data_IF_256589314417
#
_entry.id   IF_256589314417
#
_cell.length_a   1.000
_cell.length_b   1.000
_cell.length_c   1.000
_cell.angle_alpha   90.00
_cell.angle_beta   90.00
_cell.angle_gamma   90.00
#
_symmetry.space_group_name_H-M   'P 1'
#
loop_
_entity.id
_entity.type
_entity.pdbx_description
1 polymer ?
#
# COMPACT_ATOMS: atom_id res chain seq x y z
N UNK A 1 23.40 -1.95 -22.76
CA UNK A 1 21.88 -0.90 -22.18
C UNK A 1 22.05 0.33 -22.12
N UNK A 2 21.53 1.80 -22.80
CA UNK A 2 21.94 2.51 -22.65
C UNK A 2 20.77 3.30 -21.49
N UNK A 3 21.94 4.19 -20.78
CA UNK A 3 20.77 4.83 -19.69
C UNK A 3 19.66 4.92 -19.66
N UNK A 4 19.13 5.20 -21.00
CA UNK A 4 17.50 5.29 -21.36
C UNK A 4 16.94 3.93 -21.37
N UNK A 5 17.57 3.01 -21.29
CA UNK A 5 16.96 1.69 -21.42
C UNK A 5 16.68 1.10 -19.42
N UNK A 6 17.93 1.71 -19.37
CA UNK A 6 18.05 1.21 -17.88
C UNK A 6 17.13 2.07 -16.75
N UNK A 7 16.56 3.28 -17.47
CA UNK A 7 15.54 4.13 -16.56
C UNK A 7 14.60 3.65 -16.99
N UNK A 8 13.86 3.32 -18.55
CA UNK A 8 12.45 2.74 -18.32
C UNK A 8 12.45 1.37 -18.23
N UNK A 9 13.60 0.60 -18.03
CA UNK A 9 13.21 -0.29 -16.88
C UNK A 9 13.01 -0.11 -15.38
N UNK A 10 14.06 1.15 -14.81
CA UNK A 10 13.27 0.99 -13.78
C UNK A 10 11.74 1.43 -13.09
N UNK A 11 11.42 2.51 -14.64
CA UNK A 11 10.12 2.95 -14.45
C UNK A 11 8.82 1.53 -14.63
N UNK A 12 9.32 0.63 -15.51
CA UNK A 12 8.52 -0.57 -15.52
C UNK A 12 8.58 -1.57 -14.38
N UNK A 13 9.55 -1.70 -13.53
CA UNK A 13 9.52 -2.36 -12.00
C UNK A 13 9.07 -1.61 -11.47
N UNK A 14 9.39 0.06 -11.03
CA UNK A 14 8.34 0.12 -10.56
C UNK A 14 6.87 0.08 -10.60
N UNK A 15 6.43 0.20 -12.10
CA UNK A 15 4.88 -0.22 -12.02
C UNK A 15 4.24 -1.43 -11.77
N UNK A 16 5.11 -2.73 -12.32
CA UNK A 16 5.08 -4.01 -11.78
C UNK A 16 4.92 -4.51 -10.21
N UNK A 17 5.96 -3.78 -9.78
CA UNK A 17 6.11 -4.07 -8.43
C UNK A 17 4.34 -3.43 -7.80
N UNK A 18 4.03 -2.36 -7.69
CA UNK A 18 2.72 -1.60 -7.75
C UNK A 18 1.59 -3.04 -7.70
N UNK A 19 1.73 -3.24 -9.44
CA UNK A 19 0.53 -4.16 -10.06
C UNK A 19 0.72 -5.29 -8.98
N UNK A 20 1.83 -5.60 -8.22
CA UNK A 20 2.29 -6.90 -7.25
C UNK A 20 1.69 -7.09 -5.98
N UNK A 21 1.52 -5.38 -5.76
CA UNK A 21 1.63 -5.18 -4.29
C UNK A 21 -0.19 -4.78 -4.08
N UNK A 22 -0.33 -4.40 -5.04
CA UNK A 22 -2.21 -4.29 -5.05
C UNK A 22 -2.91 -5.64 -4.87
N UNK A 23 -2.59 -7.12 -6.09
CA UNK A 23 -2.61 -7.84 -6.05
C UNK A 23 -2.86 -8.81 -4.81
N UNK A 24 -1.43 -8.63 -3.86
CA UNK A 24 -1.11 -9.07 -2.37
C UNK A 24 -2.71 -8.41 -1.69
N UNK A 25 -2.73 -6.96 -1.51
CA UNK A 25 -3.64 -6.40 -0.56
C UNK A 25 -4.29 -7.27 -1.00
N UNK A 26 -5.23 -7.37 -2.67
CA UNK A 26 -6.52 -8.12 -2.77
C UNK A 26 -6.46 -9.51 -2.51
N UNK A 27 -5.21 -10.30 -2.49
CA UNK A 27 -5.63 -11.88 -1.95
C UNK A 27 -5.64 -11.47 -0.60
N UNK A 28 -5.16 -10.30 0.65
CA UNK A 28 -5.28 -10.33 1.88
C UNK A 28 -6.93 -10.63 2.12
N UNK A 29 -7.11 -9.39 1.27
CA UNK A 29 -8.98 -9.44 1.86
C UNK A 29 -9.62 -9.92 1.62
N UNK A 30 -9.46 -11.22 0.42
CA UNK A 30 -10.50 -12.12 -0.13
C UNK A 30 -9.94 -13.33 1.09
N UNK A 31 -8.90 -13.16 1.57
CA UNK A 31 -8.31 -14.39 2.82
C UNK A 31 -9.11 -13.97 4.26
N UNK A 32 -9.48 -12.77 4.76
CA UNK A 32 -10.08 -11.89 5.54
C UNK A 32 -11.65 -12.22 5.45
N UNK A 33 -12.00 -12.22 4.75
CA UNK A 33 -13.12 -11.98 3.90
C UNK A 33 -13.82 -13.63 4.27
N UNK A 34 -12.92 -14.61 3.95
CA UNK A 34 -13.16 -16.19 4.14
C UNK A 34 -13.19 -16.70 5.68
N UNK A 35 -11.68 -16.24 6.14
CA UNK A 35 -11.65 -16.05 7.41
C UNK A 35 -12.78 -15.77 8.74
N UNK A 36 -13.32 -14.47 8.71
CA UNK A 36 -14.60 -13.86 8.83
C UNK A 36 -15.76 -14.82 8.98
N UNK A 37 -16.20 -15.84 7.77
CA UNK A 37 -17.08 -16.56 7.63
C UNK A 37 -17.20 -18.01 8.96
N UNK A 38 -15.78 -18.13 9.48
CA UNK A 38 -15.49 -18.78 10.62
C UNK A 38 -15.84 -17.77 12.36
N UNK A 39 -16.28 -16.90 12.16
CA UNK A 39 -16.39 -16.16 12.90
C UNK A 39 -18.04 -16.11 13.56
N UNK A 40 -18.28 -17.23 14.23
CA UNK A 40 -19.87 -17.76 14.57
C UNK A 40 -20.31 -16.37 14.94
N UNK A 41 -21.59 -15.44 14.69
CA UNK A 41 -21.78 -14.73 15.12
C UNK A 41 -22.66 -14.87 16.39
N UNK A 42 -23.64 -15.97 16.71
CA UNK A 42 -23.92 -16.83 17.54
C UNK A 42 -22.96 -16.86 18.70
N UNK A 43 -21.87 -17.33 18.42
CA UNK A 43 -20.95 -17.43 19.54
C UNK A 43 -19.50 -16.68 19.28
N UNK A 44 -19.74 -15.44 19.29
CA UNK A 44 -18.18 -14.70 19.49
C UNK A 44 -17.60 -15.19 20.23
N UNK A 45 -17.87 -15.37 21.51
CA UNK A 45 -17.19 -15.88 23.01
C UNK A 45 -16.12 -16.90 22.59
N UNK A 46 -16.44 -17.86 22.03
CA UNK A 46 -16.15 -19.32 21.76
C UNK A 46 -15.15 -19.22 20.33
N UNK A 47 -15.52 -18.19 19.61
CA UNK A 47 -14.89 -18.43 18.11
C UNK A 47 -13.84 -17.21 17.52
N UNK A 48 -13.76 -16.12 18.64
CA UNK A 48 -13.35 -14.88 18.19
C UNK A 48 -11.53 -15.28 18.24
N UNK A 49 -11.21 -15.88 19.51
CA UNK A 49 -9.81 -16.59 19.63
C UNK A 49 -9.10 -16.82 18.20
N UNK A 50 -10.09 -18.30 18.01
CA UNK A 50 -9.57 -19.21 16.57
C UNK A 50 -9.64 -17.68 15.24
N UNK A 51 -10.69 -16.92 14.99
CA UNK A 51 -10.75 -16.00 14.13
C UNK A 51 -9.19 -14.89 14.28
N UNK A 52 -8.84 -14.46 15.28
CA UNK A 52 -8.22 -13.89 15.84
C UNK A 52 -6.86 -13.86 15.17
N UNK A 53 -6.63 -15.68 15.41
CA UNK A 53 -5.48 -16.19 15.19
C UNK A 53 -4.81 -16.43 13.96
N UNK A 54 -6.40 -16.65 13.15
CA UNK A 54 -6.09 -16.99 11.90
C UNK A 54 -5.99 -15.98 10.78
N UNK A 55 -6.29 -14.33 11.33
CA UNK A 55 -6.78 -13.56 10.58
C UNK A 55 -4.69 -12.62 10.32
N UNK A 56 -4.42 -12.95 11.66
CA UNK A 56 -3.10 -12.14 12.33
C UNK A 56 -2.15 -12.99 11.46
N UNK A 57 -1.81 -14.47 11.78
CA UNK A 57 -1.44 -15.43 10.90
C UNK A 57 -0.96 -14.98 9.24
N UNK A 58 -2.44 -14.42 8.56
CA UNK A 58 -2.76 -14.32 7.64
C UNK A 58 -1.98 -12.62 6.91
N UNK A 59 -2.21 -11.95 7.92
CA UNK A 59 -1.47 -10.77 8.02
C UNK A 59 0.31 -10.50 7.77
N UNK A 60 0.76 -11.04 8.82
CA UNK A 60 2.28 -11.41 9.46
C UNK A 60 2.45 -12.08 7.86
N UNK A 61 1.73 -13.10 7.30
CA UNK A 61 2.43 -13.47 6.39
C UNK A 61 2.60 -13.10 5.06
N UNK A 62 1.65 -12.37 4.99
CA UNK A 62 1.25 -11.01 3.85
C UNK A 62 1.90 -10.00 3.94
N UNK A 63 2.21 -9.58 4.94
CA UNK A 63 3.69 -8.39 4.92
C UNK A 63 4.19 -8.34 5.00
N UNK A 64 5.00 -10.17 5.09
CA UNK A 64 6.45 -10.28 5.08
C UNK A 64 6.86 -10.53 3.62
N UNK A 65 5.56 -10.89 2.61
CA UNK A 65 5.95 -10.87 1.36
C UNK A 65 5.89 -9.51 0.45
N UNK A 66 4.78 -8.46 1.17
CA UNK A 66 5.16 -7.28 0.78
C UNK A 66 6.67 -6.44 1.17
N UNK A 67 7.21 -6.92 2.46
CA UNK A 67 8.59 -6.93 2.58
C UNK A 67 9.38 -7.24 1.01
N UNK A 68 9.70 -8.45 1.59
CA UNK A 68 10.10 -9.05 0.36
C UNK A 68 9.85 -8.38 -1.31
N UNK A 69 8.98 -8.21 -1.53
CA UNK A 69 8.62 -7.38 -2.93
C UNK A 69 9.33 -6.32 -2.82
N UNK A 70 9.14 -5.67 -1.69
CA UNK A 70 9.31 -4.01 -1.91
C UNK A 70 10.95 -4.12 -1.59
N UNK A 71 11.66 -4.77 -1.15
CA UNK A 71 13.17 -5.09 -0.69
C UNK A 71 13.64 -5.85 -2.81
N UNK A 72 12.85 -6.96 -3.06
CA UNK A 72 13.58 -7.00 -4.36
C UNK A 72 13.38 -5.97 -5.69
N UNK A 73 12.30 -5.31 -5.42
CA UNK A 73 11.80 -3.62 -6.25
C UNK A 73 12.86 -2.84 -5.96
N UNK A 74 13.68 -2.52 -4.63
CA UNK A 74 14.22 -1.29 -4.21
C UNK A 74 15.49 -1.82 -4.68
N UNK A 75 15.80 -2.85 -4.65
CA UNK A 75 17.51 -3.54 -4.98
C UNK A 75 17.50 -3.57 -6.74
N UNK A 76 16.79 -4.14 -7.54
CA UNK A 76 16.45 -3.81 -9.01
C UNK A 76 16.41 -2.06 -9.00
N UNK A 77 15.59 -1.53 -8.99
CA UNK A 77 15.74 -0.11 -8.45
C UNK A 77 16.38 0.55 -8.79
N UNK A 78 17.40 0.35 -7.22
CA UNK A 78 18.74 1.32 -7.21
C UNK A 78 19.65 1.25 -8.19
N UNK A 79 19.73 -0.14 -8.79
CA UNK A 79 20.41 -0.72 -9.15
C UNK A 79 20.48 -0.26 -10.94
N UNK A 80 19.31 0.02 -11.67
CA UNK A 80 19.24 0.45 -12.80
C UNK A 80 19.30 1.95 -12.75
N UNK A 81 19.12 2.82 -11.62
CA UNK A 81 19.01 3.79 -11.10
C UNK A 81 20.53 4.90 -11.11
N UNK A 82 21.39 3.62 -10.22
CA UNK A 82 22.63 4.47 -9.70
C UNK A 82 23.99 3.46 -9.73
N UNK A 83 24.13 2.19 -10.33
CA UNK A 83 24.92 1.25 -10.94
C UNK A 83 25.01 0.19 -9.29
N UNK A 84 24.49 0.97 -8.61
CA UNK A 84 24.80 0.25 -6.93
C UNK A 84 23.18 -0.88 -6.58
N UNK A 85 23.73 -1.39 -5.35
CA UNK A 85 22.20 -1.92 -4.73
C UNK A 85 22.39 -2.21 -3.55
N UNK A 86 21.99 -2.82 -2.69
CA UNK A 86 21.74 -2.84 -1.33
C UNK A 86 21.68 -4.37 -1.10
N UNK A 87 22.15 -5.09 0.09
CA UNK A 87 22.30 -6.57 0.56
C UNK A 87 20.53 -6.54 0.34
N UNK A 88 20.29 -8.37 0.56
CA UNK A 88 18.94 -8.36 1.01
C UNK A 88 19.01 -8.95 2.78
N UNK A 89 18.16 -8.27 3.46
CA UNK A 89 17.82 -8.32 4.59
C UNK A 89 17.48 -10.14 4.76
N UNK A 90 16.79 -10.53 4.21
CA UNK A 90 16.17 -12.06 3.77
C UNK A 90 16.98 -13.11 3.33
N UNK A 91 18.10 -13.24 2.63
CA UNK A 91 18.65 -13.80 1.95
C UNK A 91 20.05 -12.84 2.12
N UNK A 92 21.01 -12.83 3.48
CA UNK A 92 22.17 -12.59 3.81
C UNK A 92 23.39 -14.39 2.81
N UNK A 93 23.48 -13.49 1.67
CA UNK A 93 24.39 -14.26 0.75
C UNK A 93 25.50 -14.27 1.41
N UNK A 94 26.62 -15.03 0.97
CA UNK A 94 28.16 -14.60 1.18
C UNK A 94 28.23 -13.12 0.96
N UNK A 95 29.16 -13.01 1.69
CA UNK A 95 29.07 -11.28 1.65
C UNK A 95 30.29 -10.99 0.62
N UNK A 96 29.28 -10.79 -0.72
CA UNK A 96 29.69 -10.61 -2.10
C UNK A 96 29.53 -9.59 -2.43
N UNK A 97 30.41 -8.64 -2.48
CA UNK A 97 30.42 -7.39 -2.48
C UNK A 97 29.65 -6.70 -4.11
N UNK A 98 29.31 -7.53 -4.73
CA UNK A 98 28.83 -7.94 -6.05
C UNK A 98 27.29 -8.76 -6.50
N UNK A 99 26.19 -8.54 -7.23
CA UNK A 99 25.68 -9.28 -7.73
C UNK A 99 25.27 -8.62 -9.23
N UNK A 100 24.78 -9.57 -10.27
CA UNK A 100 24.37 -9.10 -11.18
C UNK A 100 22.97 -8.33 -11.43
N UNK A 101 22.93 -7.45 -12.77
CA UNK A 101 21.59 -7.11 -13.05
C UNK A 101 20.59 -8.43 -13.15
N UNK A 102 21.19 -9.27 -13.64
CA UNK A 102 19.85 -10.74 -14.46
C UNK A 102 20.02 -11.27 -12.92
N UNK A 103 20.76 -11.30 -11.92
CA UNK A 103 20.36 -11.95 -10.59
C UNK A 103 18.87 -10.76 -10.01
N UNK A 104 19.23 -9.61 -10.10
CA UNK A 104 17.97 -8.59 -9.29
C UNK A 104 16.95 -8.59 -10.30
N UNK A 105 17.21 -9.28 -11.37
CA UNK A 105 16.06 -9.54 -12.06
C UNK A 105 15.03 -10.39 -12.22
N UNK A 106 15.89 -11.65 -11.61
CA UNK A 106 15.42 -12.46 -11.50
C UNK A 106 14.59 -12.99 -10.01
N UNK A 107 15.52 -12.07 -8.93
CA UNK A 107 14.63 -11.63 -7.47
C UNK A 107 13.31 -11.08 -7.13
N UNK A 108 13.93 -9.97 -8.39
CA UNK A 108 12.13 -9.40 -8.65
C UNK A 108 11.43 -10.11 -9.10
N UNK A 109 11.44 -10.79 -10.06
CA UNK A 109 10.26 -11.39 -11.29
C UNK A 109 9.78 -12.94 -9.96
N UNK A 110 10.84 -13.40 -9.06
CA UNK A 110 10.20 -14.50 -7.95
C UNK A 110 9.65 -13.91 -6.88
N UNK A 111 10.08 -12.45 -6.83
CA UNK A 111 8.88 -11.34 -5.03
C UNK A 111 7.69 -11.47 -6.01
N UNK A 112 7.54 -11.06 -7.20
CA UNK A 112 6.43 -10.97 -8.16
C UNK A 112 5.39 -12.19 -7.91
N UNK A 113 6.16 -13.24 -8.53
CA UNK A 113 5.68 -14.82 -8.80
C UNK A 113 5.02 -15.09 -7.48
N UNK A 114 6.20 -15.10 -6.65
CA UNK A 114 5.74 -15.71 -4.98
C UNK A 114 4.81 -14.64 -3.99
N UNK A 115 4.36 -13.69 -4.43
CA UNK A 115 3.45 -12.75 -3.80
C UNK A 115 2.33 -13.07 -3.58
N UNK A 116 1.49 -13.26 -2.39
CA UNK A 116 0.08 -13.62 -2.90
C UNK A 116 -0.33 -12.88 -3.68
N UNK A 117 -1.33 -13.81 -4.52
CA UNK A 117 -2.49 -13.22 -5.21
C UNK A 117 -1.69 -12.66 -6.89
N UNK A 118 -0.81 -13.38 -6.96
CA UNK A 118 -0.04 -13.33 -8.13
C UNK A 118 -1.01 -13.40 -9.83
N UNK A 119 -1.31 -14.74 -9.27
CA UNK A 119 -2.42 -15.53 -10.15
C UNK A 119 -3.89 -14.75 -10.52
N UNK A 120 -3.90 -13.30 -9.29
CA UNK A 120 -5.28 -12.44 -9.65
C UNK A 120 -5.22 -11.98 -10.96
N UNK A 121 -6.13 -11.92 -11.63
CA UNK A 121 -6.21 -11.39 -13.46
C UNK A 121 -6.55 -9.53 -12.53
N UNK A 122 -6.97 -8.45 -13.49
CA UNK A 122 -7.33 -7.53 -12.77
C UNK A 122 -9.08 -7.39 -12.39
N UNK A 123 -9.51 -7.57 -13.21
CA UNK A 123 -10.90 -7.91 -12.84
C UNK A 123 -11.31 -8.74 -11.21
N UNK A 124 -10.86 -9.72 -11.04
CA UNK A 124 -10.30 -10.58 -9.94
C UNK A 124 -10.24 -9.43 -8.45
N UNK A 125 -8.98 -8.61 -8.99
CA UNK A 125 -8.46 -7.36 -8.11
C UNK A 125 -9.67 -6.34 -7.92
N UNK A 126 -10.19 -6.16 -8.75
CA UNK A 126 -11.92 -5.08 -8.78
C UNK A 126 -12.49 -5.54 -8.61
N UNK A 127 -12.99 -7.09 -8.24
CA UNK A 127 -14.21 -7.48 -7.60
C UNK A 127 -13.73 -8.16 -6.21
N UNK A 128 -12.78 -8.63 -5.59
CA UNK A 128 -12.35 -8.41 -4.10
C UNK A 128 -12.16 -7.29 -3.55
N UNK A 129 -12.11 -5.83 -3.98
CA UNK A 129 -12.61 -4.20 -3.23
C UNK A 129 -13.63 -4.01 -3.66
N UNK A 130 -14.98 -4.61 -4.46
CA UNK A 130 -15.98 -4.25 -4.75
C UNK A 130 -16.97 -4.77 -3.76
N UNK A 131 -16.47 -6.06 -3.19
CA UNK A 131 -16.77 -6.41 -1.89
C UNK A 131 -16.42 -6.44 -0.98
N UNK A 132 -15.63 -5.12 -0.74
CA UNK A 132 -15.38 -4.58 0.50
C UNK A 132 -15.83 -3.01 0.20
N UNK A 133 -16.72 -2.57 -0.57
CA UNK A 133 -17.25 -1.30 0.15
C UNK A 133 -16.86 -0.15 -0.43
N UNK A 134 -15.93 -0.01 -1.57
CA UNK A 134 -15.92 0.99 -2.23
C UNK A 134 -15.24 0.68 -3.58
N UNK A 135 -16.51 1.21 -4.87
CA UNK A 135 -15.72 0.72 -6.26
C UNK A 135 -14.44 2.23 -6.76
N UNK A 136 -13.50 1.82 -6.92
CA UNK A 136 -12.49 2.26 -7.94
C UNK A 136 -12.44 1.23 -9.05
N UNK A 137 -12.51 2.01 -10.70
CA UNK A 137 -11.81 1.59 -11.66
C UNK A 137 -10.23 1.98 -11.50
N UNK A 138 -9.63 0.71 -12.13
CA UNK A 138 -8.17 1.08 -12.20
C UNK A 138 -7.88 1.18 -13.88
N UNK A 139 -6.77 1.66 -14.52
CA UNK A 139 -6.35 1.99 -15.57
C UNK A 139 -5.97 1.09 -16.44
N UNK A 140 -6.30 0.28 -17.03
CA UNK A 140 -6.32 -1.37 -17.49
C UNK A 140 -4.86 -0.78 -18.58
N UNK A 141 -3.50 -0.53 -17.86
CA UNK A 141 -2.80 -0.69 -18.71
C UNK A 141 -1.59 -1.97 -18.68
N UNK A 142 -2.24 -2.84 -19.28
CA UNK A 142 -1.41 -4.31 -19.22
C UNK A 142 -0.17 -3.87 -19.48
N UNK A 143 1.08 -4.33 -18.52
CA UNK A 143 2.50 -4.32 -18.88
C UNK A 143 3.01 -5.36 -20.14
N UNK A 144 3.32 -4.43 -20.95
CA UNK A 144 3.91 -5.38 -22.02
C UNK A 144 5.28 -5.58 -21.99
N UNK A 145 5.37 -7.10 -21.99
CA UNK A 145 6.22 -7.69 -21.81
C UNK A 145 7.82 -7.96 -22.73
N UNK A 146 8.22 -6.95 -22.66
CA UNK A 146 9.16 -6.78 -23.73
C UNK A 146 10.65 -6.72 -23.11
N UNK A 147 11.23 -7.69 -22.61
CA UNK A 147 12.54 -7.57 -21.78
C UNK A 147 13.13 -8.32 -23.13
N UNK A 148 13.74 -7.58 -24.43
CA UNK A 148 14.07 -8.39 -25.61
C UNK A 148 16.05 -7.59 -25.77
N UNK A 149 16.55 -8.71 -25.81
CA UNK A 149 18.02 -8.73 -26.41
C UNK A 149 19.36 -7.37 -26.75
N UNK A 150 19.89 -7.84 -26.34
CA UNK A 150 21.52 -7.35 -26.72
C UNK A 150 21.51 -6.87 -28.00
N UNK A 151 22.19 -5.51 -27.89
CA UNK A 151 23.16 -4.83 -29.02
C UNK A 151 24.65 -4.34 -27.99
N UNK A 152 25.57 -4.72 -28.91
CA UNK A 152 27.14 -3.93 -27.66
C UNK A 152 27.41 -2.46 -28.31
N UNK A 153 27.22 -1.45 -27.37
CA UNK A 153 28.23 -0.60 -27.39
C UNK A 153 27.85 0.41 -26.12
N UNK A 154 27.81 -0.43 -24.69
CA UNK A 154 28.20 0.84 -23.92
C UNK A 154 29.32 -0.01 -22.82
N UNK A 155 29.86 0.74 -22.49
CA UNK A 155 30.96 0.96 -21.65
C UNK A 155 30.63 1.17 -20.14
N UNK A 156 29.42 -0.34 -19.66
CA UNK A 156 29.46 -0.19 -18.38
C UNK A 156 29.93 -1.74 -18.42
N UNK A 157 30.91 -2.14 -17.72
CA UNK A 157 31.59 -3.36 -17.90
C UNK A 157 30.74 -4.74 -17.27
N UNK A 158 30.62 -5.46 -17.92
CA UNK A 158 29.58 -6.96 -17.74
C UNK A 158 29.52 -7.38 -16.31
N UNK A 159 28.54 -7.23 -15.96
CA UNK A 159 27.76 -7.64 -14.71
C UNK A 159 27.70 -7.69 -13.44
N UNK A 160 28.72 -6.89 -13.27
CA UNK A 160 29.07 -6.74 -11.22
C UNK A 160 28.08 -5.19 -10.65
N UNK A 161 27.26 -5.71 -10.19
CA UNK A 161 26.76 -4.34 -9.39
C UNK A 161 27.28 -4.60 -7.93
N UNK A 162 27.74 -3.41 -7.61
CA UNK A 162 28.36 -3.46 -5.84
C UNK A 162 27.18 -3.29 -4.80
N UNK A 163 27.18 -3.91 -3.99
CA UNK A 163 26.20 -4.40 -3.16
C UNK A 163 26.83 -3.64 -1.74
N UNK A 164 26.13 -2.22 -1.59
CA UNK A 164 26.60 -1.15 -0.29
C UNK A 164 25.27 -2.14 0.90
N UNK A 165 26.14 -1.65 1.94
CA UNK A 165 25.77 -1.90 3.09
C UNK A 165 24.47 -0.69 3.52
N UNK A 166 23.81 -1.03 4.47
CA UNK A 166 22.72 0.12 4.91
C UNK A 166 23.06 -0.36 6.18
N UNK A 167 23.81 0.62 7.12
CA UNK A 167 24.07 0.42 8.86
C UNK A 167 22.51 -0.07 9.43
N UNK A 168 21.76 -1.12 10.18
CA UNK A 168 21.38 -1.96 10.69
C UNK A 168 19.80 -1.73 10.02
N UNK A 169 19.84 -2.11 9.16
CA UNK A 169 18.96 -2.18 8.07
C UNK A 169 17.87 -3.49 8.55
N UNK A 170 18.50 -4.70 8.92
CA UNK A 170 17.39 -5.70 9.69
C UNK A 170 17.36 -5.59 10.73
N UNK A 171 17.71 -4.93 11.77
CA UNK A 171 17.18 -4.25 13.11
C UNK A 171 15.62 -3.56 12.83
N UNK A 172 16.06 -2.35 11.86
CA UNK A 172 14.89 -1.69 11.47
C UNK A 172 13.55 -2.26 11.04
N UNK A 173 13.81 -2.81 10.15
CA UNK A 173 12.86 -3.84 9.48
C UNK A 173 12.24 -5.15 10.45
N UNK A 174 12.97 -5.75 11.35
CA UNK A 174 12.61 -6.43 12.39
C UNK A 174 11.82 -5.61 13.62
N UNK A 175 12.08 -4.50 13.48
CA UNK A 175 11.34 -3.45 14.44
C UNK A 175 9.64 -3.04 13.97
N UNK A 176 10.26 -3.09 12.58
CA UNK A 176 8.74 -2.50 12.30
C UNK A 176 7.70 -3.41 12.45
N UNK A 177 8.38 -4.87 12.44
CA UNK A 177 7.28 -6.20 12.35
C UNK A 177 6.74 -6.83 13.86
N UNK A 178 7.85 -6.32 15.11
CA UNK A 178 7.64 -6.19 16.10
C UNK A 178 6.54 -5.53 16.75
N UNK A 179 6.45 -4.46 15.95
CA UNK A 179 5.37 -3.11 16.52
C UNK A 179 3.99 -3.37 16.30
N UNK A 180 4.16 -4.11 14.80
CA UNK A 180 2.85 -3.91 14.59
C UNK A 180 2.17 -5.26 14.84
N UNK A 181 3.01 -6.85 15.23
CA UNK A 181 2.43 -7.51 15.27
C UNK A 181 1.27 -7.56 16.81
N UNK A 182 1.88 -6.48 17.72
CA UNK A 182 0.63 -6.34 18.98
C UNK A 182 -0.18 -5.57 18.25
N UNK A 183 -0.22 -4.36 17.79
CA UNK A 183 -1.37 -3.40 17.21
C UNK A 183 -2.18 -4.49 16.59
N UNK A 184 -1.77 -5.39 15.57
CA UNK A 184 -2.81 -6.16 14.42
C UNK A 184 -3.68 -6.82 15.64
N UNK A 185 -3.19 -7.83 16.83
CA UNK A 185 -4.34 -8.30 17.03
C UNK A 185 -5.69 -7.02 17.89
N UNK A 186 -5.02 -6.34 18.74
CA UNK A 186 -5.75 -5.40 19.05
C UNK A 186 -6.66 -4.17 18.27
N UNK A 187 -6.59 -4.10 17.05
CA UNK A 187 -6.85 -3.31 16.04
C UNK A 187 -8.14 -4.58 15.09
N UNK A 188 -7.62 -5.70 15.00
CA UNK A 188 -8.40 -6.73 14.48
C UNK A 188 -9.74 -7.25 15.27
N UNK A 189 -9.45 -7.38 16.56
CA UNK A 189 -10.30 -7.53 17.51
C UNK A 189 -11.36 -6.16 17.96
N UNK A 190 -11.06 -5.18 17.32
CA UNK A 190 -12.21 -3.87 17.80
C UNK A 190 -12.85 -3.76 16.49
N UNK A 191 -12.17 -3.86 15.24
CA UNK A 191 -12.96 -3.87 14.12
C UNK A 191 -13.56 -4.73 13.86
N UNK A 192 -12.98 -6.16 14.20
CA UNK A 192 -14.13 -7.34 13.98
C UNK A 192 -15.25 -8.22 15.37
N UNK A 193 -14.74 -8.46 15.69
CA UNK A 193 -15.96 -9.20 16.82
C UNK A 193 -16.56 -8.23 17.67
N UNK A 194 -15.54 -7.39 18.55
CA UNK A 194 -16.17 -6.25 19.15
C UNK A 194 -17.43 -5.36 18.44
N UNK A 195 -16.66 -5.28 17.51
CA UNK A 195 -18.02 -4.26 15.91
C UNK A 195 -18.60 -5.42 16.39
N UNK A 196 -19.01 -6.54 15.61
CA UNK A 196 -19.92 -7.54 15.69
C UNK A 196 -20.82 -7.61 16.68
N UNK A 197 -20.20 -7.88 18.10
CA UNK A 197 -21.26 -7.37 19.00
C UNK A 197 -22.06 -6.40 19.32
N UNK A 198 -20.68 -5.19 18.90
CA UNK A 198 -21.85 -3.91 19.65
C UNK A 198 -23.21 -3.58 18.10
N UNK A 199 -23.09 -3.84 17.37
CA UNK A 199 -23.74 -4.04 15.75
C UNK A 199 -25.46 -5.01 16.39
N UNK A 200 -25.00 -5.95 16.95
CA UNK A 200 -26.29 -7.19 17.48
C UNK A 200 -26.54 -6.47 18.55
N UNK A 201 -26.21 -5.20 19.60
CA UNK A 201 -26.51 -4.78 20.40
C UNK A 201 -27.34 -3.57 19.87
N UNK A 202 -26.98 -3.23 19.25
CA UNK A 202 -27.56 -1.87 18.92
C UNK A 202 -28.80 -2.49 18.13
N UNK A 203 -28.87 -3.29 17.15
CA UNK A 203 -29.92 -3.84 16.48
C UNK A 203 -31.14 -4.46 17.21
N UNK A 204 -31.14 -5.05 18.96
CA UNK A 204 -31.51 -5.87 19.67
C UNK A 204 -32.06 -4.70 20.29
N UNK A 205 -31.83 -3.89 20.33
CA UNK A 205 -32.18 -2.28 21.19
C UNK A 205 -33.11 -1.68 20.20
N UNK A 206 -33.08 -1.90 19.01
CA UNK A 206 -33.88 -1.08 17.63
C UNK A 206 -35.13 -1.54 17.70
N UNK A 207 -34.67 -3.07 17.60
CA UNK A 207 -36.09 -4.25 17.58
C UNK A 207 -36.71 -3.50 18.55
N UNK A 208 -36.30 -3.74 19.62
CA UNK A 208 -37.08 -3.45 21.03
C UNK A 208 -37.73 -1.95 21.21
N UNK A 209 -37.37 -0.94 20.66
CA UNK A 209 -37.85 -0.08 20.40
C UNK A 209 -39.22 0.05 19.69
N UNK A 210 -38.77 -0.47 18.04
CA UNK A 210 -39.79 -0.60 16.91
C UNK A 210 -41.30 -1.33 17.64
N UNK A 211 -40.69 -2.66 18.29
CA UNK A 211 -42.34 -3.14 19.25
C UNK A 211 -42.34 -3.21 20.03
N UNK A 212 -41.80 -1.37 20.56
CA UNK A 212 -43.25 -0.74 21.60
C UNK A 212 -43.87 0.26 20.72
N UNK A 213 -43.43 0.46 19.36
CA UNK A 213 -44.48 1.86 18.82
C UNK A 213 -45.56 0.62 18.09
N UNK A 214 -45.12 -1.03 18.19
CA UNK A 214 -46.36 -1.93 17.34
C UNK A 214 -45.47 -2.30 16.07
N UNK A 215 -44.47 -2.14 15.73
CA UNK A 215 -43.91 -2.65 14.67
C UNK A 215 -43.09 -3.81 14.93
N UNK A 216 -43.48 -4.81 14.20
CA UNK A 216 -42.70 -6.05 14.37
C UNK A 216 -42.12 -6.15 12.79
N UNK A 217 -40.47 -7.22 13.06
CA UNK A 217 -39.72 -7.47 11.99
C UNK A 217 -40.36 -8.85 11.37
N UNK A 218 -40.54 -8.90 10.18
CA UNK A 218 -40.27 -10.57 10.63
C UNK A 218 -39.43 -11.35 10.52
N UNK A 219 -39.35 -12.74 10.37
CA UNK A 219 -37.97 -13.46 10.58
C UNK A 219 -36.77 -13.01 9.38
N UNK A 220 -37.77 -13.08 8.14
CA UNK A 220 -36.66 -12.84 7.40
C UNK A 220 -35.60 -11.40 6.85
N UNK A 221 -36.43 -10.47 7.37
CA UNK A 221 -36.23 -9.11 7.73
C UNK A 221 -35.09 -9.25 8.63
N UNK A 222 -35.02 -9.53 9.86
CA UNK A 222 -34.12 -9.87 10.95
C UNK A 222 -33.19 -10.70 10.37
N UNK A 223 -32.87 -11.23 9.55
CA UNK A 223 -31.67 -12.46 8.99
C UNK A 223 -31.07 -11.45 8.29
N UNK A 224 -31.76 -10.58 7.72
CA UNK A 224 -31.37 -9.67 6.60
C UNK A 224 -30.80 -8.39 6.61
N UNK A 225 -31.23 -8.00 7.89
CA UNK A 225 -30.06 -7.08 8.86
C UNK A 225 -28.91 -7.53 9.48
N UNK A 226 -29.34 -8.90 9.96
CA UNK A 226 -27.86 -9.28 10.85
C UNK A 226 -26.81 -9.82 9.36
N UNK A 227 -27.35 -10.03 8.53
CA UNK A 227 -26.53 -10.54 7.30
C UNK A 227 -25.73 -8.86 6.59
N UNK A 228 -26.34 -7.96 6.79
CA UNK A 228 -25.93 -6.63 6.46
C UNK A 228 -25.09 -6.12 7.21
N UNK A 229 -25.02 -6.26 8.98
CA UNK A 229 -24.09 -6.21 9.82
C UNK A 229 -22.92 -6.84 9.89
N UNK A 230 -22.90 -8.13 9.99
CA UNK A 230 -21.69 -8.98 9.50
C UNK A 230 -20.98 -8.65 8.13
N UNK A 231 -21.82 -8.48 7.30
CA UNK A 231 -21.04 -7.99 5.99
C UNK A 231 -20.43 -7.13 5.54
N UNK A 232 -21.03 -5.97 6.46
CA UNK A 232 -20.28 -4.42 6.89
C UNK A 232 -18.91 -4.57 8.03
N UNK A 233 -18.97 -5.33 8.68
CA UNK A 233 -18.08 -5.88 9.63
C UNK A 233 -16.89 -6.50 8.72
N UNK A 234 -17.35 -7.48 8.54
CA UNK A 234 -16.52 -8.36 6.83
C UNK A 234 -15.63 -7.39 6.39
N UNK A 235 -16.19 -6.85 5.47
CA UNK A 235 -15.78 -5.77 4.58
C UNK A 235 -14.56 -4.93 5.57
N UNK A 236 -14.97 -3.85 6.85
CA UNK A 236 -14.06 -3.43 7.45
C UNK A 236 -12.96 -3.85 7.52
N UNK A 237 -13.22 -5.33 8.36
CA UNK A 237 -11.85 -6.05 8.83
C UNK A 237 -10.72 -6.41 7.79
N UNK A 238 -11.41 -6.64 6.80
CA UNK A 238 -10.76 -7.02 4.72
C UNK A 238 -9.94 -5.65 4.83
N UNK A 239 -10.50 -4.55 4.90
CA UNK A 239 -10.08 -3.52 4.12
C UNK A 239 -9.08 -2.94 5.31
N UNK A 240 -8.83 -3.20 6.83
CA UNK A 240 -7.71 -3.14 7.56
C UNK A 240 -6.85 -4.25 7.34
N UNK A 241 -6.99 -5.48 7.06
CA UNK A 241 -6.35 -6.70 6.87
C UNK A 241 -4.90 -6.19 5.94
N UNK A 242 -5.96 -5.56 4.57
CA UNK A 242 -5.11 -5.24 3.11
C UNK A 242 -4.25 -3.91 3.29
N UNK A 243 -4.62 -3.08 4.36
CA UNK A 243 -3.94 -1.67 4.75
C UNK A 243 -2.71 -2.48 5.57
N UNK A 244 -2.98 -3.31 6.97
CA UNK A 244 -2.01 -3.69 7.51
C UNK A 244 -0.82 -4.92 6.70
N UNK A 245 -1.20 -5.65 5.95
CA UNK A 245 -0.21 -6.24 5.12
C UNK A 245 0.38 -5.31 3.73
N UNK A 246 -0.54 -4.70 3.27
CA UNK A 246 0.67 -3.75 2.54
C UNK A 246 1.45 -2.65 2.64
N UNK A 247 1.57 -2.56 4.19
CA UNK A 247 2.00 -1.37 5.31
C UNK A 247 3.43 -2.15 4.90
N UNK A 248 3.85 -3.18 5.18
CA UNK A 248 4.77 -3.88 5.27
C UNK A 248 5.65 -3.57 3.94
N UNK A 249 5.35 -3.44 3.01
CA UNK A 249 5.84 -3.20 1.71
C UNK A 249 6.38 -1.50 1.41
N UNK A 250 4.92 -0.76 2.08
CA UNK A 250 4.93 0.92 1.84
C UNK A 250 6.36 1.35 3.02
N UNK A 251 6.61 0.88 4.58
CA UNK A 251 7.11 1.07 5.39
C UNK A 251 8.96 0.48 4.85
N UNK A 252 8.95 -0.44 5.01
CA UNK A 252 10.34 -1.08 3.44
C UNK A 252 11.14 0.06 2.48
N UNK A 253 10.07 0.30 2.07
CA UNK A 253 10.47 1.54 0.68
C UNK A 253 11.06 2.61 1.63
N UNK A 254 10.21 3.36 2.07
CA UNK A 254 10.15 4.40 3.21
C UNK A 254 11.70 4.21 3.46
N UNK A 255 11.88 3.48 4.69
CA UNK A 255 13.00 3.05 5.87
C UNK A 255 14.14 3.13 5.20
N UNK A 256 13.88 2.35 4.03
CA UNK A 256 15.35 2.08 2.65
C UNK A 256 16.01 3.17 2.65
N UNK A 257 14.81 3.65 1.76
CA UNK A 257 15.24 5.30 1.38
C UNK A 257 15.74 6.28 1.96
N UNK A 258 15.27 6.77 3.23
CA UNK A 258 15.35 7.37 4.48
C UNK A 258 16.78 7.42 4.31
N UNK A 259 17.64 5.97 4.63
CA UNK A 259 18.88 5.48 4.91
C UNK A 259 19.80 5.87 3.97
N UNK A 260 19.31 5.79 2.58
CA UNK A 260 20.10 5.40 1.59
C UNK A 260 20.57 6.33 1.25
N UNK A 261 21.84 6.31 1.40
CA UNK A 261 22.51 7.66 0.56
C UNK A 261 22.50 8.14 -0.57
N UNK A 262 22.17 6.98 -1.68
CA UNK A 262 22.24 7.24 -2.73
C UNK A 262 20.79 7.51 -3.28
N UNK A 263 19.76 7.42 -2.02
CA UNK A 263 18.42 7.89 -2.50
C UNK A 263 18.09 9.51 -1.62
N UNK A 264 18.12 10.71 -2.96
CA UNK A 264 17.30 11.80 -2.22
C UNK A 264 16.08 11.94 -1.84
N UNK A 265 15.70 10.93 -1.12
CA UNK A 265 14.55 10.96 -0.80
C UNK A 265 13.44 10.03 -1.22
N UNK A 266 12.30 10.20 -0.79
CA UNK A 266 11.10 9.19 -1.15
C UNK A 266 9.64 9.97 -1.29
N UNK A 267 9.00 9.65 -2.33
CA UNK A 267 7.63 10.77 -2.71
C UNK A 267 6.41 9.63 -2.46
N UNK A 268 5.40 9.95 -1.73
CA UNK A 268 3.76 9.53 -2.08
C UNK A 268 3.90 9.49 -3.42
N UNK A 269 2.73 8.32 -4.04
CA UNK A 269 2.18 8.34 -5.48
C UNK A 269 1.29 7.43 -5.29
N UNK A 270 0.11 8.23 -6.58
CA UNK A 270 -0.87 7.19 -6.44
C UNK A 270 -1.03 5.69 -7.60
N UNK A 271 -1.24 5.08 -7.32
CA UNK A 271 -1.72 3.69 -8.35
C UNK A 271 -2.82 4.32 -9.57
N UNK A 272 -3.59 4.81 -8.86
CA UNK A 272 -4.53 4.65 -9.55
C UNK A 272 -4.72 6.07 -10.94
N UNK A 273 -4.14 7.33 -10.12
CA UNK A 273 -4.13 8.60 -10.06
C UNK A 273 -5.18 9.56 -9.46
N UNK A 274 -6.17 8.85 -8.80
CA UNK A 274 -7.22 9.10 -7.75
C UNK A 274 -7.06 9.18 -6.42
N UNK A 275 -6.21 9.56 -5.97
CA UNK A 275 -5.61 9.26 -4.62
C UNK A 275 -7.00 10.30 -3.48
N UNK A 276 -7.05 9.82 -2.28
CA UNK A 276 -7.87 10.93 -1.64
C UNK A 276 -6.93 11.44 -0.96
N UNK A 277 -8.25 12.83 -0.77
CA UNK A 277 -7.40 14.58 -0.04
C UNK A 277 -6.46 14.35 0.80
N UNK A 278 -6.33 13.35 1.77
CA UNK A 278 -4.87 13.40 2.68
C UNK A 278 -3.30 12.69 1.64
N UNK A 279 -3.96 11.68 0.68
CA UNK A 279 -2.60 11.75 -0.02
C UNK A 279 -2.24 11.99 -1.51
N UNK A 280 -3.32 12.91 -1.84
CA UNK A 280 -2.97 13.82 -2.46
C UNK A 280 -2.22 14.93 -2.32
N UNK A 281 -2.64 15.74 -0.75
CA UNK A 281 -1.95 16.34 0.08
C UNK A 281 -0.20 16.14 0.38
N UNK A 282 -0.27 14.61 0.69
CA UNK A 282 1.17 13.94 0.67
C UNK A 282 1.74 14.15 -0.64
N UNK A 283 1.61 13.89 -1.76
CA UNK A 283 1.90 13.37 -2.72
C UNK A 283 2.24 15.09 -3.57
N UNK A 284 1.83 16.12 -2.85
CA UNK A 284 1.84 17.70 -3.33
C UNK A 284 3.00 18.15 -3.05
N UNK A 285 3.62 17.80 -1.53
CA UNK A 285 4.54 17.59 -0.85
C UNK A 285 6.03 17.80 -2.13
N UNK A 286 6.07 16.53 -3.13
CA UNK A 286 7.20 15.93 -3.92
C UNK A 286 7.94 15.89 -3.54
N UNK A 287 9.52 16.43 -4.18
CA UNK A 287 10.62 15.91 -3.03
C UNK A 287 11.17 17.05 -1.74
N UNK A 288 9.98 17.88 -2.06
CA UNK A 288 10.64 19.13 -0.64
C UNK A 288 10.83 18.48 0.53
N UNK A 289 10.13 17.34 1.21
CA UNK A 289 10.31 17.03 2.83
C UNK A 289 11.45 16.10 2.93
N UNK A 290 12.45 15.97 1.60
CA UNK A 290 13.89 14.76 2.52
C UNK A 290 15.25 15.41 2.16
N UNK A 291 14.60 16.59 1.55
CA UNK A 291 16.23 17.59 1.09
C UNK A 291 17.35 17.75 2.03
N UNK A 292 16.65 17.46 3.68
CA UNK A 292 17.78 17.32 4.75
C UNK A 292 17.39 15.90 5.67
N UNK A 293 18.49 15.56 6.62
CA UNK A 293 18.93 14.47 7.40
C UNK A 293 17.53 14.91 8.34
N UNK A 294 17.19 16.65 8.70
CA UNK A 294 17.00 17.36 9.82
C UNK A 294 15.23 17.21 8.75
N UNK A 295 14.66 16.97 7.69
CA UNK A 295 13.35 17.44 7.53
C UNK A 295 12.73 15.69 7.52
N UNK A 296 13.46 14.76 6.99
CA UNK A 296 13.59 12.91 7.13
C UNK A 296 13.55 12.61 8.89
N UNK A 297 14.11 13.44 9.59
CA UNK A 297 13.93 12.91 10.82
C UNK A 297 12.36 13.90 11.82
N UNK A 298 12.21 14.59 10.84
CA UNK A 298 10.47 15.38 11.26
C UNK A 298 9.31 14.99 10.35
N UNK A 299 9.47 14.38 9.78
CA UNK A 299 8.70 13.22 8.62
C UNK A 299 8.25 12.01 9.45
N UNK A 300 9.32 11.12 9.98
CA UNK A 300 9.38 10.34 10.97
C UNK A 300 9.09 11.16 11.96
N UNK A 301 7.65 10.57 13.15
CA UNK A 301 7.41 11.11 14.14
C UNK A 301 8.39 11.35 15.13
N UNK A 302 8.57 11.28 16.12
CA UNK A 302 9.25 11.51 17.50
C UNK A 302 9.33 10.02 18.06
N UNK A 303 10.98 9.58 18.44
CA UNK A 303 10.79 8.28 18.47
C UNK A 303 9.81 7.36 19.24
N UNK A 304 9.09 5.99 17.87
CA UNK A 304 7.60 5.20 18.35
C UNK A 304 6.67 6.04 18.22
N UNK A 305 6.56 7.14 16.96
CA UNK A 305 5.28 7.97 15.99
C UNK A 305 5.27 7.86 14.93
N UNK A 306 4.50 6.49 13.99
CA UNK A 306 4.38 6.88 12.99
C UNK A 306 4.28 8.01 12.30
N UNK A 307 5.36 8.58 11.27
CA UNK A 307 5.31 9.71 10.46
C UNK A 307 4.21 10.13 9.92
N UNK A 308 3.53 11.13 9.90
CA UNK A 308 2.28 11.70 9.07
C UNK A 308 2.45 11.02 6.96
N UNK A 309 3.54 10.81 6.92
CA UNK A 309 3.83 10.42 6.05
C UNK A 309 3.49 8.85 5.90
N UNK A 310 3.35 8.16 6.95
CA UNK A 310 3.25 6.72 6.72
C UNK A 310 2.35 6.52 7.02
N UNK A 311 1.17 7.59 7.08
CA UNK A 311 -0.29 6.89 7.52
C UNK A 311 -0.83 6.93 5.80
N UNK A 312 -1.80 5.55 6.46
CA UNK A 312 -2.96 4.98 5.05
C UNK A 312 -3.09 5.02 5.79
N UNK A 313 -4.73 4.85 4.58
CA UNK A 313 -6.07 4.21 5.15
C UNK A 313 -6.55 2.82 4.62
N UNK A 314 -7.91 2.65 4.83
CA UNK A 314 -8.14 0.94 4.68
C UNK A 314 -8.32 1.65 2.86
N UNK A 315 -7.75 0.41 2.11
CA UNK A 315 -7.89 0.28 0.51
C UNK A 315 -7.66 1.83 0.37
N UNK A 316 -6.33 1.84 0.53
CA UNK A 316 -5.56 2.89 -0.21
C UNK A 316 -4.77 2.48 -0.92
N UNK A 317 -4.37 3.16 -2.48
CA UNK A 317 -3.74 2.52 -3.67
C UNK A 317 -2.56 3.29 -3.92
N UNK A 318 -2.09 3.85 -2.50
CA UNK A 318 -0.90 4.85 -2.81
C UNK A 318 0.18 4.22 -1.92
N UNK A 319 1.61 4.22 -1.95
CA UNK A 319 2.42 3.97 -2.02
C UNK A 319 3.82 4.84 -1.64
N UNK A 320 4.78 4.36 -1.05
CA UNK A 320 5.90 5.12 -1.37
C UNK A 320 7.05 4.74 -2.57
N UNK A 321 7.77 5.73 -3.17
CA UNK A 321 8.44 6.14 -4.21
C UNK A 321 9.88 6.08 -3.98
N UNK A 322 11.26 5.62 -3.91
CA UNK A 322 12.78 6.11 -4.02
C UNK A 322 12.78 6.83 -4.83
N UNK A 323 13.45 8.11 -4.79
CA UNK A 323 14.02 8.95 -5.76
C UNK A 323 15.37 9.07 -5.89
N UNK A 324 16.00 8.78 -6.76
CA UNK A 324 17.61 9.16 -6.77
C UNK A 324 18.08 10.15 -7.61
N UNK A 325 17.43 10.80 -8.45
CA UNK A 325 18.05 11.74 -8.90
C UNK A 325 16.65 13.29 -8.81
N UNK A 326 17.41 14.21 -8.99
CA UNK A 326 16.40 15.42 -9.31
C UNK A 326 15.85 15.46 -11.08
N UNK A 327 16.80 14.66 -11.81
CA UNK A 327 16.46 14.43 -13.31
C UNK A 327 15.37 13.36 -13.33
N UNK A 328 15.52 12.52 -12.81
CA UNK A 328 14.29 11.22 -12.31
C UNK A 328 12.76 12.06 -12.33
N UNK A 329 13.10 12.37 -10.83
CA UNK A 329 11.37 13.64 -10.75
C UNK A 329 11.21 14.48 -11.42
N UNK A 330 12.12 14.92 -12.29
CA UNK A 330 11.78 15.84 -13.46
C UNK A 330 10.91 15.77 -14.62
N UNK A 331 11.46 14.06 -15.27
CA UNK A 331 11.82 13.77 -16.39
C UNK A 331 10.61 12.15 -16.39
N UNK A 332 10.41 11.66 -15.41
CA UNK A 332 9.81 10.76 -15.45
C UNK A 332 8.39 10.80 -15.80
N UNK A 333 7.56 10.37 -16.30
CA UNK A 333 6.15 10.80 -16.09
C UNK A 333 5.61 10.01 -15.10
N UNK A 334 5.83 8.97 -13.97
CA UNK A 334 5.91 8.41 -13.08
C UNK A 334 5.32 9.12 -12.00
N UNK A 335 6.08 10.60 -11.74
CA UNK A 335 5.96 12.10 -10.95
C UNK A 335 5.11 12.97 -11.65
N UNK A 336 4.35 12.72 -12.59
CA UNK A 336 3.61 13.75 -13.46
C UNK A 336 2.74 14.13 -11.99
N UNK A 337 1.76 13.43 -11.11
CA UNK A 337 0.88 13.59 -10.32
C UNK A 337 1.21 14.33 -9.12
N UNK A 338 2.74 13.99 -8.81
CA UNK A 338 3.17 14.57 -7.89
C UNK A 338 3.45 16.11 -8.28
N UNK A 339 4.28 16.28 -9.49
CA UNK A 339 4.71 17.79 -9.81
C UNK A 339 3.46 18.92 -9.86
N UNK A 340 2.71 18.29 -10.87
CA UNK A 340 1.05 18.55 -11.08
C UNK A 340 0.61 19.34 -9.67
N UNK A 341 0.26 18.14 -8.59
CA UNK A 341 0.08 18.80 -6.87
C UNK A 341 0.49 19.92 -6.83
N UNK A 342 1.90 19.44 -6.41
CA UNK A 342 3.01 20.16 -6.07
C UNK A 342 3.10 21.84 -6.40
N UNK A 343 2.30 22.48 -7.72
CA UNK A 343 2.10 23.29 -7.99
C UNK A 343 0.79 24.00 -8.20
N UNK A 344 -0.12 23.50 -7.79
CA UNK A 344 -1.73 22.77 -7.58
C UNK A 344 -2.08 23.71 -5.53
N UNK A 345 -1.19 23.21 -4.97
CA UNK A 345 -1.10 23.03 -3.57
C UNK A 345 -1.20 24.31 -3.17
N UNK A 346 -0.01 25.28 -3.50
CA UNK A 346 -0.52 26.33 -2.70
C UNK A 346 -0.88 28.00 -3.27
N UNK A 347 -1.26 26.91 -4.84
CA UNK A 347 -2.08 27.91 -5.07
C UNK A 347 -3.91 27.85 -4.32
N UNK A 348 -4.03 26.81 -4.69
CA UNK A 348 -5.67 26.11 -3.86
C UNK A 348 -5.55 26.69 -2.68
N UNK A 349 -4.66 26.64 -1.80
CA UNK A 349 -4.47 26.55 -0.31
C UNK A 349 -4.46 27.99 0.29
N UNK A 350 -4.17 28.78 -0.51
CA UNK A 350 -3.60 30.24 -0.43
C UNK A 350 -4.92 30.92 0.65
N UNK A 351 -3.70 31.35 1.74
CA UNK A 351 -4.56 32.08 2.49
C UNK A 351 -5.01 30.94 3.82
N UNK A 352 -5.17 29.78 3.80
CA UNK A 352 -5.88 28.59 4.87
C UNK A 352 -5.15 28.14 5.16
N UNK A 353 -4.79 27.55 6.48
CA UNK A 353 -3.72 26.95 7.47
C UNK A 353 -4.18 25.72 7.85
N UNK A 354 -3.40 24.68 8.21
CA UNK A 354 -3.99 23.43 8.95
C UNK A 354 -4.90 22.70 8.63
N UNK A 355 -5.65 22.79 9.19
CA UNK A 355 -6.99 21.95 9.06
C UNK A 355 -7.90 22.32 7.95
N UNK A 356 -8.02 24.01 7.50
CA UNK A 356 -8.38 24.66 6.63
C UNK A 356 -8.07 24.56 5.47
N UNK A 357 -6.74 24.14 5.36
CA UNK A 357 -5.95 24.23 3.97
C UNK A 357 -6.59 22.57 3.43
N UNK A 358 -6.46 21.89 4.49
CA UNK A 358 -6.61 20.29 3.81
C UNK A 358 -7.83 19.90 3.82
N UNK A 359 -8.86 21.40 4.16
CA UNK A 359 -10.33 20.66 3.83
C UNK A 359 -10.34 21.00 2.70
N UNK A 360 -10.39 22.96 2.40
CA UNK A 360 -9.90 23.24 1.12
C UNK A 360 -9.67 22.12 -0.26
N UNK A 361 -8.30 21.68 0.11
CA UNK A 361 -7.44 20.56 -0.51
C UNK A 361 -8.27 19.28 -1.25
N UNK A 362 -9.07 18.75 -0.17
CA UNK A 362 -10.20 17.95 -0.23
C UNK A 362 -11.01 17.73 -0.89
N UNK A 363 -12.08 19.22 -0.61
CA UNK A 363 -12.65 19.57 -1.92
C UNK A 363 -12.33 19.82 -3.20
N UNK A 364 -11.30 20.78 -3.41
CA UNK A 364 -10.47 20.40 -4.47
C UNK A 364 -10.10 19.17 -5.45
N UNK A 365 -9.71 18.14 -4.90
CA UNK A 365 -9.60 17.11 -5.30
C UNK A 365 -10.78 15.98 -5.18
N UNK A 366 -11.71 16.21 -4.80
CA UNK A 366 -12.95 15.73 -5.17
C UNK A 366 -13.59 16.23 -6.13
N UNK A 367 -13.66 17.59 -6.40
CA UNK A 367 -14.10 17.95 -7.61
C UNK A 367 -13.47 17.67 -8.90
N UNK A 368 -12.07 18.05 -9.02
CA UNK A 368 -11.17 16.92 -9.87
C UNK A 368 -11.55 15.64 -10.11
N UNK A 369 -12.30 14.66 -9.34
CA UNK A 369 -12.50 13.21 -9.47
C UNK A 369 -13.66 12.91 -9.91
N UNK A 370 -14.79 13.74 -9.97
CA UNK A 370 -16.17 13.96 -10.42
C UNK A 370 -16.08 14.11 -11.34
N UNK A 371 -15.12 15.59 -11.80
CA UNK A 371 -15.29 15.88 -13.15
C UNK A 371 -14.96 14.52 -14.38
N UNK A 372 -13.57 13.66 -13.82
CA UNK A 372 -13.01 12.56 -14.41
C UNK A 372 -14.19 11.30 -14.82
N UNK A 373 -14.89 11.22 -13.79
CA UNK A 373 -15.86 10.05 -13.92
C UNK A 373 -17.38 10.81 -15.01
N UNK A 374 -17.22 10.40 -16.69
CA UNK A 374 -18.51 10.72 -17.07
C UNK A 374 -19.61 10.36 -16.75
N UNK A 375 -20.88 10.92 -16.53
CA UNK A 375 -22.14 10.54 -16.30
C UNK A 375 -22.63 9.26 -16.85
N UNK A 376 -22.08 7.92 -16.54
CA UNK A 376 -22.75 6.89 -16.93
C UNK A 376 -23.63 6.15 -16.16
N UNK A 377 -24.21 6.99 -14.79
CA UNK A 377 -25.15 7.25 -13.85
C UNK A 377 -26.79 6.88 -14.13
N UNK A 378 -26.56 7.84 -15.47
CA UNK A 378 -27.90 8.07 -15.44
C UNK A 378 -28.24 7.21 -16.66
N UNK A 379 -28.42 6.11 -16.61
CA UNK A 379 -29.54 5.01 -17.18
C UNK A 379 -30.19 3.81 -16.59
#
# INVERSE_FOLDING_TARGET
MSTRELVEEADQAAVAYQVALAKLGASTMLGAIRAFSRLNPSQVAATKAGWLKEVTALIRRDRVQGQRLAIAYYRLSRALRTGRTIGDPFAPGPVGKVVTLAQLRREFERAVAGSPGAALDGDEVIAARGKAGREVEPSTTEPKSSLGRDDPDLDVSPGLIEVEELPDLDEVLAGLDREVDRETEEILKVVGPDRLEKKRKEREQSQSAESRKGKHYTPQQLRKMAKEDEDAVAAGTAGQAERLAKNGARQAVARIAERDPRAIGWVRRSLTGTPCGWCAMLISRGLIFYTSKRAASRASGRRGSRGDGERYHDHCQCVAEPVYSREQYFTSNIFDLNRRYAMEWPRITKGFYGKEALSVWRAHIRSQQSAKTPASRAA
#
